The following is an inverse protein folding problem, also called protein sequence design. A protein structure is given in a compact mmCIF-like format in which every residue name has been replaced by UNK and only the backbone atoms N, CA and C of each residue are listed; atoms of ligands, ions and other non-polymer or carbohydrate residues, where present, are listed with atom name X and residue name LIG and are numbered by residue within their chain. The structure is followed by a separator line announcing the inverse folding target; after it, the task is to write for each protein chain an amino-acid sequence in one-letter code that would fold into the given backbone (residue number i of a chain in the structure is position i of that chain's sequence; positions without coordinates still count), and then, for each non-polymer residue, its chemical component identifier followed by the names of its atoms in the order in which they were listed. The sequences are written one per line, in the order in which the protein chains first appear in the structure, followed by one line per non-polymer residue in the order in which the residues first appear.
data_IF_313482233036
#
_entry.id   IF_313482233036
#
_cell.length_a   1.000
_cell.length_b   1.000
_cell.length_c   1.000
_cell.angle_alpha   90.00
_cell.angle_beta   90.00
_cell.angle_gamma   90.00
#
_symmetry.space_group_name_H-M   'P 1'
#
loop_
_entity.id
_entity.type
_entity.pdbx_description
1 polymer ?
#
# COMPACT_ATOMS: atom_id res chain seq x y z
N UNK A 1 -11.97 -0.46 18.22
CA UNK A 1 -11.78 -1.55 16.65
C UNK A 1 -10.18 -2.08 17.49
N UNK A 2 -9.06 -1.44 17.09
CA UNK A 2 -8.07 -1.92 17.87
C UNK A 2 -7.86 -2.97 18.94
N UNK A 3 -8.48 -2.40 19.77
CA UNK A 3 -8.95 -3.35 21.54
C UNK A 3 -10.01 -4.22 21.21
N UNK A 4 -10.61 -4.50 20.33
CA UNK A 4 -11.75 -5.53 20.56
C UNK A 4 -10.83 -6.65 19.56
N UNK A 5 -10.09 -6.32 18.53
CA UNK A 5 -9.29 -7.80 17.54
C UNK A 5 -8.14 -7.93 18.38
N UNK A 6 -7.84 -7.14 18.82
CA UNK A 6 -6.85 -7.75 20.16
C UNK A 6 -7.07 -8.77 20.98
N UNK A 7 -8.03 -8.26 21.91
CA UNK A 7 -8.89 -9.23 22.78
C UNK A 7 -9.44 -10.40 22.24
N UNK A 8 -9.96 -10.56 20.66
CA UNK A 8 -10.18 -11.77 19.77
C UNK A 8 -8.99 -12.41 19.99
N UNK A 9 -7.83 -11.71 19.70
CA UNK A 9 -6.73 -12.59 18.23
C UNK A 9 -5.56 -12.81 18.98
N UNK A 10 -5.20 -12.47 20.42
CA UNK A 10 -4.56 -12.46 21.46
C UNK A 10 -4.22 -13.97 22.19
N UNK A 11 -6.17 -14.62 22.36
CA UNK A 11 -6.07 -15.91 23.10
C UNK A 11 -5.52 -17.05 22.03
N UNK A 12 -5.90 -16.64 20.63
CA UNK A 12 -5.50 -17.61 20.28
C UNK A 12 -4.47 -17.80 19.55
N UNK A 13 -3.62 -16.49 18.71
CA UNK A 13 -1.95 -16.57 18.83
C UNK A 13 -1.10 -16.87 20.11
N UNK A 14 -1.97 -17.14 21.08
CA UNK A 14 -1.30 -17.32 22.32
C UNK A 14 -1.47 -19.20 22.39
N UNK A 15 -2.24 -19.48 21.92
CA UNK A 15 -2.05 -21.27 21.31
C UNK A 15 -1.36 -21.58 19.90
N UNK A 16 -1.40 -20.75 19.58
CA UNK A 16 -0.50 -20.69 18.09
C UNK A 16 -1.23 -20.98 16.85
N UNK A 17 -2.44 -20.13 16.73
CA UNK A 17 -2.79 -20.37 15.68
C UNK A 17 -2.52 -18.60 15.19
N UNK A 18 -1.82 -18.67 14.14
CA UNK A 18 -1.35 -17.62 13.14
C UNK A 18 -2.04 -17.02 12.07
N UNK A 19 -2.27 -18.11 11.10
CA UNK A 19 -3.46 -17.91 10.11
C UNK A 19 -4.71 -18.49 9.90
N UNK A 20 -5.37 -18.40 9.26
CA UNK A 20 -6.40 -19.28 8.59
C UNK A 20 -6.63 -19.43 7.24
N UNK A 21 -6.65 -20.94 6.78
CA UNK A 21 -7.04 -21.54 5.87
C UNK A 21 -8.08 -20.56 5.13
N UNK A 22 -8.72 -19.82 3.94
CA UNK A 22 -10.09 -20.29 3.29
C UNK A 22 -10.29 -20.90 1.95
N UNK A 23 -11.35 -21.58 2.10
CA UNK A 23 -11.94 -22.49 1.01
C UNK A 23 -11.17 -22.30 -0.31
N UNK A 24 -10.53 -21.39 -0.68
CA UNK A 24 -10.10 -20.81 -2.11
C UNK A 24 -8.36 -21.34 -1.58
N UNK A 25 -7.90 -22.31 -0.74
CA UNK A 25 -6.34 -22.60 -0.22
C UNK A 25 -5.56 -21.52 -0.01
N UNK A 26 -6.12 -20.21 -0.13
CA UNK A 26 -5.45 -18.85 0.65
C UNK A 26 -5.65 -18.98 2.23
N UNK A 27 -4.35 -19.19 2.24
CA UNK A 27 -3.94 -18.70 3.96
C UNK A 27 -3.70 -17.18 4.02
N UNK A 28 -4.60 -16.90 5.07
CA UNK A 28 -4.50 -15.45 5.71
C UNK A 28 -4.15 -15.20 7.22
N UNK A 29 -3.47 -14.30 7.65
CA UNK A 29 -3.42 -13.97 8.99
C UNK A 29 -4.63 -13.44 9.48
N UNK A 30 -4.40 -14.06 11.18
CA UNK A 30 -5.67 -13.93 11.56
C UNK A 30 -6.15 -12.68 11.94
N UNK A 31 -5.13 -11.57 12.36
CA UNK A 31 -5.75 -10.36 12.22
C UNK A 31 -6.21 -9.98 11.27
N UNK A 32 -5.65 -10.02 10.08
CA UNK A 32 -6.10 -9.70 8.54
C UNK A 32 -7.99 -10.13 8.48
N UNK A 33 -8.41 -11.79 9.01
CA UNK A 33 -9.17 -12.42 9.09
C UNK A 33 -10.15 -12.14 10.05
N UNK A 34 -9.72 -11.88 11.05
CA UNK A 34 -10.31 -10.83 12.40
C UNK A 34 -11.18 -9.45 11.85
N UNK A 35 -10.58 -8.77 11.53
CA UNK A 35 -10.48 -7.14 11.02
C UNK A 35 -11.83 -7.61 9.50
N UNK A 36 -11.58 -7.87 8.60
CA UNK A 36 -12.05 -8.22 7.35
C UNK A 36 -13.84 -8.68 8.37
N UNK A 37 -13.53 -9.89 9.17
CA UNK A 37 -14.77 -10.02 9.68
C UNK A 37 -16.09 -9.25 10.65
N UNK A 38 -15.21 -8.23 11.08
CA UNK A 38 -15.36 -7.28 12.29
C UNK A 38 -16.36 -6.33 11.34
N UNK A 39 -15.32 -5.97 9.86
CA UNK A 39 -16.04 -4.90 9.01
C UNK A 39 -16.82 -5.42 8.29
N UNK A 40 -17.26 -6.62 8.07
CA UNK A 40 -18.06 -7.24 7.14
C UNK A 40 -19.41 -6.70 7.98
N UNK A 41 -19.54 -7.35 9.34
CA UNK A 41 -20.10 -7.84 9.97
C UNK A 41 -20.98 -6.18 10.67
N UNK A 42 -20.22 -4.77 10.66
CA UNK A 42 -20.54 -3.54 10.62
C UNK A 42 -20.84 -3.26 9.30
N UNK A 43 -20.55 -3.52 8.32
CA UNK A 43 -21.26 -2.77 7.69
C UNK A 43 -22.80 -3.36 7.26
N UNK A 44 -22.83 -5.01 7.32
CA UNK A 44 -24.52 -5.65 7.58
C UNK A 44 -25.23 -4.62 8.23
N UNK A 45 -24.85 -4.82 9.41
CA UNK A 45 -25.45 -3.65 10.70
C UNK A 45 -25.95 -2.49 10.24
N UNK A 46 -24.62 -1.81 9.37
CA UNK A 46 -25.19 -0.20 9.15
C UNK A 46 -26.44 -0.91 7.71
N UNK A 47 -26.27 -1.74 6.87
CA UNK A 47 -27.50 -1.98 5.86
C UNK A 47 -28.53 -2.68 6.44
N UNK A 48 -28.79 -3.30 7.56
CA UNK A 48 -29.79 -3.64 8.28
C UNK A 48 -30.52 -2.27 8.81
N UNK A 49 -29.42 -1.09 9.26
CA UNK A 49 -30.04 -0.38 9.90
C UNK A 49 -30.71 0.84 8.93
N UNK A 50 -30.29 0.89 8.00
CA UNK A 50 -30.71 1.90 6.34
C UNK A 50 -32.16 0.87 5.91
N UNK A 51 -32.16 -0.04 6.33
CA UNK A 51 -33.39 -0.47 5.51
C UNK A 51 -34.62 -0.49 6.67
N UNK A 52 -34.34 -0.44 8.29
CA UNK A 52 -35.49 -0.37 8.98
C UNK A 52 -35.67 1.10 9.01
N UNK A 53 -34.54 2.27 8.60
CA UNK A 53 -34.95 3.60 8.25
C UNK A 53 -36.23 3.82 6.91
N UNK A 54 -35.80 3.13 6.28
CA UNK A 54 -36.57 2.93 4.38
C UNK A 54 -37.68 2.69 4.75
N UNK A 55 -38.12 1.41 5.89
CA UNK A 55 -39.74 1.11 6.13
C UNK A 55 -40.69 1.89 7.01
N UNK A 56 -39.41 2.45 7.67
CA UNK A 56 -39.86 3.49 8.83
C UNK A 56 -40.32 4.89 8.17
N UNK A 57 -39.48 5.01 7.42
CA UNK A 57 -40.08 6.38 7.00
C UNK A 57 -40.85 6.17 5.54
N UNK A 58 -41.15 5.30 5.07
CA UNK A 58 -41.44 5.22 3.45
C UNK A 58 -41.55 5.12 2.49
N UNK A 59 -39.72 5.33 2.33
CA UNK A 59 -39.24 5.18 0.70
C UNK A 59 -39.17 4.22 0.14
N UNK A 60 -39.04 4.74 -1.30
CA UNK A 60 -39.61 3.87 -2.38
C UNK A 60 -38.44 3.68 -2.92
N UNK A 61 -37.20 3.95 -2.65
CA UNK A 61 -35.89 3.82 -3.03
C UNK A 61 -34.41 4.26 -2.57
N UNK A 62 -33.21 4.15 -3.17
CA UNK A 62 -31.70 4.14 -2.53
C UNK A 62 -31.22 4.89 -3.21
N UNK A 63 -30.26 5.88 -2.82
CA UNK A 63 -28.82 6.51 -3.15
C UNK A 63 -27.88 5.87 -2.40
N UNK A 64 -26.80 5.61 -3.67
CA UNK A 64 -25.71 4.70 -3.31
C UNK A 64 -24.78 6.19 -2.97
N UNK A 65 -23.83 6.31 -2.09
CA UNK A 65 -22.82 7.22 -1.96
C UNK A 65 -21.74 7.62 -3.07
N UNK A 66 -20.97 8.24 -3.29
CA UNK A 66 -20.02 8.49 -4.14
C UNK A 66 -19.11 8.60 -3.17
N UNK A 67 -17.60 8.70 -4.09
CA UNK A 67 -16.06 9.29 -3.51
C UNK A 67 -15.07 8.97 -4.97
N UNK A 68 -14.44 9.19 -4.98
CA UNK A 68 -13.39 9.74 -6.13
C UNK A 68 -12.26 7.93 -5.85
N UNK A 69 -12.11 7.61 -4.70
CA UNK A 69 -11.36 5.78 -5.16
C UNK A 69 -12.21 4.61 -4.93
N UNK A 70 -13.30 5.19 -5.86
CA UNK A 70 -14.09 3.99 -6.29
C UNK A 70 -13.78 2.85 -7.07
N UNK A 71 -14.11 1.34 -6.58
CA UNK A 71 -13.43 0.54 -7.73
C UNK A 71 -14.38 0.57 -8.97
N UNK A 72 -13.66 -0.28 -10.16
CA UNK A 72 -13.92 0.04 -11.03
C UNK A 72 -15.38 -0.52 -11.36
N UNK A 73 -16.16 -1.48 -10.95
CA UNK A 73 -16.74 -2.00 -10.72
C UNK A 73 -18.01 -1.02 -10.20
N UNK A 74 -17.90 -0.33 -9.25
CA UNK A 74 -18.93 0.66 -8.57
C UNK A 74 -19.03 2.26 -9.05
N UNK A 75 -17.62 2.36 -10.09
CA UNK A 75 -17.64 3.39 -10.50
C UNK A 75 -19.44 3.99 -11.10
N UNK A 76 -19.89 3.00 -11.88
CA UNK A 76 -20.74 3.91 -13.08
C UNK A 76 -22.11 3.63 -12.01
N UNK A 77 -21.91 3.12 -10.87
CA UNK A 77 -23.16 2.84 -10.54
C UNK A 77 -23.43 3.61 -8.91
N UNK A 78 -22.56 4.71 -8.32
CA UNK A 78 -22.18 5.55 -7.55
C UNK A 78 -22.93 6.46 -7.38
N UNK A 79 -23.40 7.38 -6.71
CA UNK A 79 -24.00 8.40 -6.33
C UNK A 79 -25.06 8.67 -7.42
N UNK A 80 -26.04 7.52 -7.47
CA UNK A 80 -27.35 7.47 -8.22
C UNK A 80 -28.45 7.16 -7.68
N UNK A 81 -29.62 7.10 -7.99
CA UNK A 81 -30.67 6.70 -7.59
C UNK A 81 -31.39 6.21 -7.93
N UNK A 82 -31.91 5.15 -7.49
CA UNK A 82 -32.55 3.96 -7.81
C UNK A 82 -34.27 3.26 -7.18
N UNK A 83 -34.57 3.01 -7.93
CA UNK A 83 -36.16 2.27 -6.98
C UNK A 83 -35.72 1.24 -6.45
N UNK A 84 -36.54 0.77 -5.43
CA UNK A 84 -36.05 -0.70 -4.52
C UNK A 84 -35.98 -2.11 -5.38
N UNK A 85 -37.24 -2.04 -6.68
CA UNK A 85 -36.47 -3.25 -7.11
C UNK A 85 -35.25 -3.23 -8.12
N UNK A 86 -35.47 -2.23 -8.82
CA UNK A 86 -34.35 -1.94 -9.75
C UNK A 86 -32.88 -1.93 -8.47
N UNK A 87 -32.54 -1.16 -7.61
CA UNK A 87 -31.34 -1.33 -6.58
C UNK A 87 -31.02 -2.60 -6.04
N UNK A 88 -32.40 -3.56 -6.02
CA UNK A 88 -32.07 -4.97 -5.39
C UNK A 88 -31.67 -5.95 -6.64
N UNK A 89 -32.29 -6.04 -7.71
CA UNK A 89 -31.65 -6.82 -9.25
C UNK A 89 -29.85 -6.03 -9.16
N UNK A 90 -29.69 -4.49 -9.11
CA UNK A 90 -28.39 -3.84 -9.21
C UNK A 90 -27.57 -4.92 -8.44
N UNK A 91 -27.73 -4.69 -7.09
CA UNK A 91 -27.28 -4.74 -5.95
C UNK A 91 -26.97 -6.23 -5.81
N UNK A 92 -27.53 -7.40 -6.28
CA UNK A 92 -27.39 -8.53 -6.80
C UNK A 92 -25.91 -9.24 -7.76
N UNK A 93 -26.47 -8.21 -8.75
CA UNK A 93 -25.77 -8.72 -10.04
C UNK A 93 -24.20 -8.36 -9.75
N UNK A 94 -24.20 -7.40 -8.77
CA UNK A 94 -22.31 -6.71 -8.50
C UNK A 94 -21.64 -8.32 -7.99
N UNK A 95 -20.47 -8.38 -7.86
CA UNK A 95 -20.04 -9.82 -7.37
C UNK A 95 -19.55 -9.34 -6.13
N UNK A 96 -19.48 -7.51 -5.86
CA UNK A 96 -18.98 -7.28 -3.90
C UNK A 96 -20.58 -6.02 -4.11
N UNK A 97 -21.47 -6.83 -3.19
CA UNK A 97 -22.80 -5.99 -3.03
C UNK A 97 -22.15 -4.47 -2.23
N UNK A 98 -22.45 -3.30 -2.47
CA UNK A 98 -22.88 -2.07 -1.59
C UNK A 98 -22.52 -2.12 -0.28
N UNK A 99 -21.86 -1.83 0.14
CA UNK A 99 -21.84 -2.01 2.54
C UNK A 99 -21.33 -3.14 3.07
N UNK A 100 -20.81 -4.37 1.57
CA UNK A 100 -20.37 -5.50 1.68
C UNK A 100 -19.18 -5.45 1.89
N UNK A 101 -18.25 -6.31 2.33
CA UNK A 101 -16.82 -6.77 1.79
C UNK A 101 -15.74 -5.42 1.90
N UNK A 102 -15.69 -5.05 2.55
CA UNK A 102 -15.04 -3.69 2.86
C UNK A 102 -15.53 -2.64 1.66
N UNK A 103 -16.97 -2.73 1.15
CA UNK A 103 -16.92 -1.69 -0.26
C UNK A 103 -17.20 0.18 0.64
N UNK A 104 -16.47 0.35 0.09
CA UNK A 104 -16.64 1.93 0.95
C UNK A 104 -17.96 2.42 0.16
N UNK A 105 -19.06 1.79 -0.25
CA UNK A 105 -20.25 2.60 -0.18
C UNK A 105 -21.51 2.36 0.53
N UNK A 106 -22.34 3.46 0.74
CA UNK A 106 -23.10 2.78 1.55
C UNK A 106 -25.08 3.16 0.83
N UNK A 107 -25.49 2.77 0.72
CA UNK A 107 -26.99 3.14 0.51
C UNK A 107 -27.71 3.60 1.17
N UNK A 108 -28.16 4.64 1.04
CA UNK A 108 -29.38 5.43 1.41
C UNK A 108 -30.76 5.54 1.39
N UNK A 109 -31.59 5.71 2.15
CA UNK A 109 -32.97 5.08 1.70
C UNK A 109 -33.42 6.60 1.52
N UNK A 110 -34.25 6.83 0.32
CA UNK A 110 -34.90 7.99 -0.06
C UNK A 110 -36.19 7.96 -0.76
N UNK A 111 -36.87 8.89 -0.70
CA UNK A 111 -38.28 9.03 -1.58
C UNK A 111 -37.97 9.15 -2.91
N UNK A 112 -38.44 8.63 -4.26
CA UNK A 112 -38.05 9.04 -5.69
C UNK A 112 -39.22 10.38 -6.10
N UNK A 113 -38.38 11.25 -6.37
CA UNK A 113 -38.80 12.33 -6.82
C UNK A 113 -39.29 13.48 -5.84
N UNK A 114 -38.88 13.09 -4.78
CA UNK A 114 -38.63 14.14 -3.46
C UNK A 114 -37.17 14.34 -3.04
N UNK A 115 -36.69 13.46 -2.61
CA UNK A 115 -35.15 13.85 -2.64
C UNK A 115 -34.19 14.08 -3.96
N UNK A 116 -33.77 15.24 -3.40
CA UNK A 116 -32.79 15.71 -4.41
C UNK A 116 -31.24 14.63 -4.48
N UNK A 117 -31.08 14.60 -6.06
CA UNK A 117 -29.83 13.93 -5.44
C UNK A 117 -28.46 14.36 -4.97
N UNK A 118 -28.01 14.23 -4.02
CA UNK A 118 -27.00 14.23 -2.86
C UNK A 118 -25.68 14.95 -3.81
N UNK A 119 -25.14 14.06 -5.03
CA UNK A 119 -24.05 14.23 -6.22
C UNK A 119 -24.93 15.08 -7.44
N UNK A 120 -24.27 15.71 -7.73
CA UNK A 120 -24.56 16.17 -9.56
C UNK A 120 -23.44 15.72 -10.59
N UNK A 121 -23.97 15.54 -11.64
CA UNK A 121 -23.50 14.99 -12.34
C UNK A 121 -21.74 15.42 -12.54
N UNK A 122 -21.63 16.90 -12.49
CA UNK A 122 -20.33 17.59 -12.32
C UNK A 122 -18.91 16.89 -11.05
N UNK A 123 -20.13 16.86 -10.16
CA UNK A 123 -19.37 16.09 -8.91
C UNK A 123 -18.75 14.38 -9.10
N UNK A 124 -19.90 13.82 -9.72
CA UNK A 124 -19.67 12.37 -9.95
C UNK A 124 -18.49 12.46 -11.26
N UNK A 125 -18.47 13.34 -12.40
CA UNK A 125 -17.12 13.38 -13.06
C UNK A 125 -16.47 13.74 -12.72
N UNK A 126 -16.04 14.87 -11.48
CA UNK A 126 -15.13 15.05 -10.93
C UNK A 126 -14.56 14.08 -10.17
N UNK A 127 -15.11 13.25 -9.66
CA UNK A 127 -14.73 11.80 -9.04
C UNK A 127 -14.14 11.00 -9.45
N UNK A 128 -14.18 11.03 -11.02
CA UNK A 128 -13.69 9.84 -11.81
C UNK A 128 -12.51 10.35 -12.63
N UNK A 129 -12.86 11.74 -13.30
CA UNK A 129 -11.29 12.35 -13.44
C UNK A 129 -10.37 12.20 -12.21
N UNK A 130 -10.42 12.38 -11.14
CA UNK A 130 -9.91 12.66 -9.50
C UNK A 130 -9.03 11.10 -9.45
N UNK A 131 -9.76 10.10 -9.41
CA UNK A 131 -9.49 8.78 -9.82
C UNK A 131 -8.41 8.07 -10.81
N UNK A 132 -9.08 8.90 -12.10
CA UNK A 132 -7.97 8.34 -13.29
C UNK A 132 -6.72 9.58 -13.37
N UNK A 133 -6.85 10.24 -13.04
CA UNK A 133 -5.67 11.47 -12.68
C UNK A 133 -4.46 10.84 -12.00
N UNK A 134 -5.18 10.50 -10.77
CA UNK A 134 -4.57 9.24 -9.74
C UNK A 134 -2.78 10.14 -9.25
N UNK A 135 -2.31 9.08 -8.88
CA UNK A 135 -0.83 9.59 -8.58
C UNK A 135 0.65 8.63 -9.06
N UNK A 136 1.51 9.47 -9.35
CA UNK A 136 2.76 8.57 -9.71
C UNK A 136 3.50 8.58 -8.62
N UNK A 137 4.49 7.40 -8.51
CA UNK A 137 5.22 6.35 -7.50
C UNK A 137 6.27 5.72 -8.18
N UNK A 138 7.52 6.11 -8.23
CA UNK A 138 8.73 5.44 -8.82
C UNK A 138 8.42 4.87 -10.52
N UNK A 139 7.71 5.80 -11.00
CA UNK A 139 7.41 5.99 -12.72
C UNK A 139 5.78 5.21 -12.87
N UNK A 140 5.69 5.00 -12.49
CA UNK A 140 4.19 3.91 -12.02
C UNK A 140 2.99 5.02 -12.03
N UNK A 141 2.35 4.76 -12.42
CA UNK A 141 0.91 5.80 -12.64
C UNK A 141 0.07 4.60 -11.31
N UNK A 142 -0.80 5.25 -10.87
CA UNK A 142 -1.74 4.08 -10.08
C UNK A 142 -2.95 5.43 -9.93
N UNK A 143 -4.11 4.85 -10.56
CA UNK A 143 -5.62 5.89 -10.12
C UNK A 143 -5.86 5.44 -8.72
N UNK A 144 -6.70 6.59 -7.62
CA UNK A 144 -6.41 7.01 -6.31
C UNK A 144 -7.08 5.54 -5.86
N UNK A 145 -7.78 4.60 -6.70
CA UNK A 145 -7.77 2.73 -6.27
C UNK A 145 -7.06 1.90 -6.27
N UNK A 146 -6.23 1.89 -6.60
CA UNK A 146 -4.97 1.35 -7.02
C UNK A 146 -3.85 1.57 -6.01
N UNK A 147 -3.79 3.09 -6.06
CA UNK A 147 -2.95 3.32 -4.76
C UNK A 147 -3.34 3.18 -3.51
N UNK A 148 -4.64 2.92 -3.24
CA UNK A 148 -5.08 2.15 -2.06
C UNK A 148 -4.92 0.61 -1.99
N UNK A 149 -5.23 -0.19 -2.89
CA UNK A 149 -4.97 -1.40 -3.32
C UNK A 149 -3.17 -1.36 -3.07
N UNK A 150 -2.33 -0.87 -3.32
CA UNK A 150 -0.73 -0.90 -3.54
C UNK A 150 -0.79 -1.05 -1.59
N UNK A 151 -1.29 0.32 -1.34
CA UNK A 151 -1.23 0.57 0.11
C UNK A 151 -1.40 -1.13 0.95
N UNK A 152 -2.67 -1.72 0.68
CA UNK A 152 -3.04 -2.62 1.64
C UNK A 152 -2.26 -3.95 0.84
N UNK A 153 -1.73 -3.85 -0.38
CA UNK A 153 -0.32 -5.14 -0.88
C UNK A 153 0.67 -5.17 0.19
N UNK A 154 1.28 -3.73 0.25
CA UNK A 154 2.20 -3.30 1.06
C UNK A 154 2.56 -3.99 2.94
N UNK A 155 0.74 -3.20 3.11
CA UNK A 155 0.78 -3.97 4.52
C UNK A 155 0.49 -5.05 5.15
N UNK A 156 0.00 -5.69 3.45
CA UNK A 156 0.17 -7.39 3.66
C UNK A 156 1.43 -8.13 3.86
N UNK A 157 2.13 -7.60 3.29
CA UNK A 157 3.78 -7.64 2.94
C UNK A 157 4.66 -7.56 4.21
N UNK A 158 4.47 -6.63 5.01
CA UNK A 158 5.08 -6.22 6.68
C UNK A 158 4.46 -7.21 7.88
N UNK A 159 3.16 -7.16 7.46
CA UNK A 159 2.79 -8.54 8.49
C UNK A 159 2.42 -9.56 8.00
N UNK A 160 3.14 -10.17 6.75
CA UNK A 160 4.28 -11.13 6.46
C UNK A 160 5.04 -11.40 6.85
N UNK A 161 6.30 -10.41 6.83
CA UNK A 161 7.53 -10.60 7.52
C UNK A 161 7.44 -10.67 8.78
N UNK A 162 6.77 -9.88 9.44
CA UNK A 162 6.64 -10.25 11.04
C UNK A 162 6.04 -10.87 11.57
N UNK A 163 5.23 -12.16 10.79
CA UNK A 163 4.92 -13.07 11.21
C UNK A 163 6.31 -14.60 11.15
N UNK A 164 6.92 -14.30 9.82
CA UNK A 164 7.87 -15.32 9.79
C UNK A 164 9.29 -14.66 10.42
N UNK A 165 9.37 -13.60 10.84
CA UNK A 165 10.35 -13.28 12.20
C UNK A 165 10.17 -13.98 13.41
N UNK A 166 8.75 -14.36 13.55
CA UNK A 166 7.91 -15.02 15.06
C UNK A 166 8.38 -15.89 14.49
N UNK A 167 8.20 -16.72 13.56
CA UNK A 167 8.64 -18.19 12.86
C UNK A 167 10.00 -18.27 13.23
N UNK A 168 10.96 -17.51 12.73
CA UNK A 168 12.40 -17.79 12.61
C UNK A 168 12.83 -17.46 14.22
N UNK A 169 12.31 -16.93 15.04
CA UNK A 169 12.98 -16.87 16.56
C UNK A 169 12.36 -18.13 17.72
N UNK A 170 11.32 -18.65 17.15
CA UNK A 170 11.08 -19.62 17.13
C UNK A 170 11.83 -21.30 16.73
N UNK A 171 12.35 -21.10 15.55
CA UNK A 171 12.92 -22.30 14.79
C UNK A 171 14.89 -21.98 14.92
N UNK A 172 15.25 -20.29 15.07
CA UNK A 172 16.60 -20.55 15.82
C UNK A 172 16.73 -20.22 13.88
N UNK A 173 16.18 -20.09 13.27
CA UNK A 173 16.49 -19.79 11.73
C UNK A 173 17.36 -18.53 11.48
N UNK A 174 18.38 -19.65 10.84
CA UNK A 174 19.77 -18.35 10.19
C UNK A 174 19.25 -17.33 9.59
N UNK A 175 17.79 -17.22 8.73
CA UNK A 175 17.87 -16.15 8.10
C UNK A 175 17.29 -14.99 9.15
N UNK A 176 16.66 -15.01 10.01
CA UNK A 176 16.35 -14.35 11.14
C UNK A 176 16.57 -12.35 10.52
N UNK A 177 18.22 -12.83 10.95
CA UNK A 177 18.52 -11.56 10.50
C UNK A 177 17.97 -10.89 9.10
N UNK A 178 18.61 -11.53 7.88
CA UNK A 178 17.68 -10.86 6.63
C UNK A 178 16.49 -11.00 7.09
N UNK A 179 15.59 -11.45 7.38
CA UNK A 179 13.90 -10.66 7.62
C UNK A 179 14.06 -9.52 8.60
N UNK A 180 14.73 -9.46 9.42
CA UNK A 180 14.77 -8.52 10.31
C UNK A 180 14.79 -6.98 9.32
N UNK A 181 15.89 -6.99 8.87
CA UNK A 181 16.78 -5.92 7.70
C UNK A 181 15.46 -5.88 6.90
N UNK A 182 15.05 -6.70 6.13
CA UNK A 182 13.71 -6.70 5.21
C UNK A 182 12.08 -6.00 6.20
N UNK A 183 11.81 -6.44 7.62
CA UNK A 183 10.97 -5.69 7.54
C UNK A 183 11.42 -3.92 7.61
N UNK A 184 12.44 -3.79 8.05
CA UNK A 184 12.89 -2.15 8.44
C UNK A 184 12.64 -1.53 6.38
N UNK A 185 13.23 -2.56 5.71
CA UNK A 185 13.43 -1.61 4.59
C UNK A 185 11.71 -1.09 4.04
N UNK A 186 10.95 -2.24 4.23
CA UNK A 186 9.69 -2.33 3.96
C UNK A 186 8.88 -0.89 4.38
N UNK A 187 9.12 -1.12 5.95
CA UNK A 187 8.72 -0.24 6.21
C UNK A 187 8.59 1.12 6.09
N UNK A 188 9.69 1.10 5.73
CA UNK A 188 10.44 2.44 4.74
C UNK A 188 9.93 2.76 3.84
N UNK A 189 9.94 1.78 2.67
CA UNK A 189 8.82 2.06 1.23
C UNK A 189 7.63 2.51 1.83
N UNK A 190 7.19 1.17 2.62
CA UNK A 190 5.75 2.02 2.81
C UNK A 190 4.83 2.93 3.35
N UNK A 191 6.01 4.05 4.12
CA UNK A 191 6.25 5.00 4.75
C UNK A 191 6.07 5.95 3.12
N UNK A 192 6.87 6.26 2.45
CA UNK A 192 7.75 6.79 1.56
C UNK A 192 6.48 6.93 0.22
N UNK A 193 5.93 5.54 0.05
CA UNK A 193 4.79 5.29 -0.77
C UNK A 193 3.40 6.14 -0.53
N UNK A 194 3.08 5.97 1.09
CA UNK A 194 2.03 7.02 1.85
C UNK A 194 2.36 8.18 1.73
N UNK A 195 3.55 8.66 2.00
CA UNK A 195 3.51 10.51 1.53
C UNK A 195 3.47 10.86 0.32
N UNK A 196 4.05 10.32 -0.37
CA UNK A 196 4.04 10.46 -2.18
C UNK A 196 2.74 10.29 -2.54
N UNK A 197 1.68 9.21 -2.18
CA UNK A 197 0.57 9.22 -3.12
C UNK A 197 -0.53 10.02 -2.14
N UNK A 198 -0.18 10.46 -0.79
CA UNK A 198 -1.43 11.61 -0.31
C UNK A 198 -2.03 10.73 0.76
N UNK A 199 -1.56 9.64 1.08
CA UNK A 199 -2.31 8.24 2.37
C UNK A 199 -1.95 8.71 3.20
N UNK A 200 -2.74 8.20 4.37
CA UNK A 200 -2.54 8.14 5.52
C UNK A 200 -1.69 6.53 5.59
N UNK A 201 -0.26 6.86 6.94
CA UNK A 201 -0.08 5.47 7.31
C UNK A 201 -0.99 4.65 8.21
N UNK A 202 -1.29 3.23 8.19
CA UNK A 202 -2.28 3.00 8.94
C UNK A 202 -1.32 1.85 9.97
N UNK A 203 -1.07 2.30 10.98
CA UNK A 203 0.28 1.39 11.66
C UNK A 203 -1.20 0.74 12.23
N UNK A 204 -2.15 0.84 12.46
CA UNK A 204 -2.80 -0.56 12.98
C UNK A 204 -3.15 -1.45 12.38
N UNK A 205 -3.24 -1.59 11.05
CA UNK A 205 -3.19 -2.45 10.09
C UNK A 205 -1.81 -3.23 9.83
N UNK A 206 -0.68 -2.68 10.65
CA UNK A 206 0.53 -3.39 10.35
C UNK A 206 0.71 -4.29 11.38
N UNK A 207 -0.12 -4.57 12.97
CA UNK A 207 -0.19 -5.25 13.75
C UNK A 207 -0.30 -6.61 13.57
N UNK A 208 1.08 -7.15 14.34
CA UNK A 208 0.93 -8.97 14.51
C UNK A 208 1.00 -9.76 15.56
N UNK A 209 0.21 -10.26 16.09
CA UNK A 209 0.26 -10.96 17.59
C UNK A 209 1.31 -11.34 17.80
N UNK A 210 2.04 -11.36 18.76
CA UNK A 210 3.26 -11.65 19.52
C UNK A 210 4.58 -10.72 19.23
N UNK A 211 3.85 -9.96 17.63
CA UNK A 211 5.35 -9.40 16.86
C UNK A 211 5.17 -7.58 18.30
N UNK A 212 6.24 -7.57 19.20
CA UNK A 212 6.09 -6.49 20.40
C UNK A 212 7.61 -5.46 20.20
N UNK A 213 7.32 -5.11 20.96
CA UNK A 213 8.66 -3.83 21.03
C UNK A 213 10.33 -4.51 20.83
N UNK A 214 10.08 -5.76 21.40
CA UNK A 214 11.18 -6.38 21.81
C UNK A 214 11.56 -6.71 20.21
N UNK A 215 10.90 -7.74 19.28
CA UNK A 215 11.03 -7.91 18.02
C UNK A 215 11.85 -6.68 16.95
N UNK A 216 10.58 -5.58 16.95
CA UNK A 216 11.07 -4.46 16.56
C UNK A 216 12.30 -3.16 16.83
N UNK A 217 13.10 -3.52 17.91
CA UNK A 217 13.88 -3.19 18.52
C UNK A 217 14.82 -3.69 18.00
N UNK A 218 14.69 -5.12 18.11
CA UNK A 218 15.98 -6.14 16.74
C UNK A 218 15.90 -6.05 15.65
N UNK A 219 15.01 -5.84 15.38
CA UNK A 219 14.95 -5.44 13.58
C UNK A 219 15.41 -3.78 13.44
N UNK A 220 15.46 -3.27 14.13
CA UNK A 220 15.88 -1.93 13.89
C UNK A 220 17.22 -1.91 13.89
N UNK A 221 18.09 -2.84 14.94
CA UNK A 221 18.98 -3.09 15.61
C UNK A 221 20.09 -3.89 14.20
N UNK A 222 19.46 -4.77 13.82
CA UNK A 222 19.82 -5.52 12.47
C UNK A 222 20.32 -4.73 11.62
N UNK A 223 19.12 -3.97 10.70
CA UNK A 223 19.29 -3.00 10.04
C UNK A 223 20.30 -2.13 10.53
N UNK A 224 20.69 -1.07 11.61
CA UNK A 224 21.38 -0.44 11.86
C UNK A 224 23.08 -0.88 11.81
N UNK A 225 23.13 -2.52 11.72
CA UNK A 225 24.50 -3.18 11.76
C UNK A 225 24.54 -3.82 10.24
N UNK A 226 23.06 -3.75 9.54
CA UNK A 226 23.43 -4.20 8.14
C UNK A 226 24.27 -3.91 6.80
N UNK A 227 25.15 -4.21 6.36
CA UNK A 227 26.01 -3.99 5.15
C UNK A 227 25.05 -3.33 3.86
N UNK A 228 25.92 -2.65 3.02
CA UNK A 228 24.62 -1.85 2.08
C UNK A 228 24.48 -3.19 1.36
N UNK A 229 25.32 -4.05 0.95
CA UNK A 229 24.28 -5.01 -0.17
C UNK A 229 23.53 -5.89 0.41
N UNK A 230 23.29 -6.03 1.71
CA UNK A 230 21.77 -6.89 2.31
C UNK A 230 20.77 -6.05 1.94
N UNK A 231 20.91 -4.69 1.85
CA UNK A 231 19.73 -3.57 1.56
C UNK A 231 18.64 -3.35 0.19
N UNK A 232 19.78 -4.47 -0.60
CA UNK A 232 19.52 -4.06 -1.96
C UNK A 232 18.31 -5.22 -2.42
N UNK A 233 17.43 -5.04 -3.52
CA UNK A 233 16.83 -6.07 -4.20
C UNK A 233 16.08 -7.21 -2.75
N UNK A 234 15.08 -6.26 -2.12
CA UNK A 234 13.58 -6.22 -1.57
C UNK A 234 12.78 -7.05 -1.75
N UNK A 235 12.24 -7.86 -2.11
CA UNK A 235 10.80 -8.21 -2.51
C UNK A 235 10.28 -8.63 -1.55
N UNK A 236 8.84 -7.90 -2.08
CA UNK A 236 7.41 -8.17 -1.74
C UNK A 236 6.19 -8.97 -2.04
N UNK A 237 5.42 -10.02 -1.93
CA UNK A 237 4.72 -10.57 -2.92
C UNK A 237 4.89 -10.71 -4.83
N UNK A 238 6.37 -10.75 -5.08
CA UNK A 238 6.64 -10.71 -6.30
C UNK A 238 7.58 -9.83 -7.00
N UNK A 239 7.09 -8.88 -5.99
CA UNK A 239 7.47 -7.34 -6.33
C UNK A 239 9.05 -6.96 -6.19
N UNK A 240 9.63 -6.06 -6.37
CA UNK A 240 10.94 -5.85 -6.32
C UNK A 240 10.64 -4.32 -5.57
N UNK A 241 10.87 -4.23 -4.19
CA UNK A 241 11.24 -2.69 -3.23
C UNK A 241 12.50 -2.68 -3.50
N UNK A 242 12.70 -1.14 -3.57
CA UNK A 242 14.53 -0.49 -3.68
C UNK A 242 14.20 0.53 -2.38
N UNK A 243 14.75 0.44 -1.22
CA UNK A 243 14.93 1.53 -0.27
C UNK A 243 16.14 2.68 -0.51
N UNK A 244 15.41 3.36 -1.13
CA UNK A 244 16.55 4.13 -1.83
C UNK A 244 16.49 5.14 -1.32
N UNK A 245 15.82 5.73 -0.19
CA UNK A 245 16.20 6.82 0.66
C UNK A 245 16.94 6.69 2.26
N UNK A 246 17.50 5.42 1.86
CA UNK A 246 18.62 4.64 3.16
C UNK A 246 20.08 5.72 2.53
N UNK A 247 20.56 6.40 3.48
CA UNK A 247 21.54 7.00 2.99
C UNK A 247 22.91 5.57 2.53
N UNK A 248 22.79 4.61 3.15
CA UNK A 248 23.41 3.22 2.81
C UNK A 248 23.47 2.54 2.01
N UNK A 249 22.43 2.69 1.49
CA UNK A 249 21.96 2.16 -0.12
C UNK A 249 22.36 3.23 -0.99
N UNK A 250 22.12 4.73 -0.63
CA UNK A 250 22.84 5.83 -1.52
C UNK A 250 24.34 5.47 -2.25
N UNK A 251 24.87 5.08 -1.06
CA UNK A 251 26.03 4.91 -1.19
C UNK A 251 26.75 3.54 -1.77
N UNK A 252 25.43 2.52 -2.24
CA UNK A 252 25.69 1.24 -2.82
C UNK A 252 26.20 1.30 -3.85
N UNK A 253 26.77 1.32 -5.04
CA UNK A 253 27.36 1.26 -6.43
C UNK A 253 25.55 0.27 -7.70
N UNK A 254 26.17 1.42 -8.34
CA UNK A 254 25.30 0.55 -9.75
C UNK A 254 24.36 -0.26 -9.39
N UNK A 255 24.92 -1.83 -9.32
CA UNK A 255 23.91 -2.98 -9.25
C UNK A 255 22.47 -2.93 -8.91
N UNK A 256 22.44 -1.96 -7.62
CA UNK A 256 20.75 -1.28 -7.79
C UNK A 256 20.14 -0.91 -8.57
N UNK A 257 20.67 -0.07 -9.48
CA UNK A 257 20.08 0.90 -10.28
C UNK A 257 20.06 -0.21 -11.85
N UNK A 258 20.14 -1.50 -12.07
CA UNK A 258 20.22 -1.91 -13.24
C UNK A 258 18.85 -2.92 -13.89
N UNK A 259 17.76 -2.61 -12.16
CA UNK A 259 16.80 -3.41 -12.86
C UNK A 259 15.60 -2.54 -13.38
N UNK A 260 15.97 -1.23 -13.35
CA UNK A 260 14.84 -0.25 -13.59
C UNK A 260 15.62 0.18 -15.03
N UNK A 261 15.40 -0.48 -16.21
CA UNK A 261 15.34 -0.10 -17.46
C UNK A 261 16.27 1.43 -18.10
N UNK A 262 17.56 1.18 -17.14
CA UNK A 262 18.46 2.30 -17.56
C UNK A 262 18.24 3.73 -17.28
N UNK A 263 17.14 4.29 -16.20
CA UNK A 263 16.57 4.81 -15.52
C UNK A 263 17.13 4.70 -13.86
N UNK A 264 17.87 6.00 -13.55
CA UNK A 264 18.04 6.37 -12.29
C UNK A 264 16.67 6.52 -11.43
N UNK A 265 16.58 5.69 -10.34
CA UNK A 265 15.34 5.75 -9.59
C UNK A 265 15.70 7.59 -8.67
N UNK A 266 14.14 7.87 -8.72
CA UNK A 266 14.23 9.54 -8.05
C UNK A 266 14.87 9.84 -7.12
N UNK A 267 15.71 9.34 -6.39
CA UNK A 267 16.40 9.73 -4.92
C UNK A 267 18.04 9.33 -5.45
N UNK A 268 18.13 8.27 -6.49
CA UNK A 268 19.21 8.27 -7.18
C UNK A 268 19.48 9.27 -8.28
N UNK A 269 18.55 9.98 -8.90
CA UNK A 269 18.18 11.22 -9.80
C UNK A 269 18.79 12.64 -8.88
N UNK A 270 18.11 12.18 -7.56
CA UNK A 270 18.63 13.29 -6.96
C UNK A 270 20.00 13.21 -5.90
N UNK A 271 20.36 12.31 -5.93
CA UNK A 271 21.97 11.85 -5.47
C UNK A 271 22.88 12.50 -7.07
N UNK A 272 22.51 11.82 -8.06
CA UNK A 272 23.08 12.00 -9.51
C UNK A 272 23.41 13.55 -9.83
N UNK A 273 22.05 14.24 -9.40
CA UNK A 273 22.12 15.59 -9.66
C UNK A 273 23.15 16.63 -8.35
N UNK A 274 23.03 16.15 -7.73
CA UNK A 274 24.30 16.48 -5.92
C UNK A 274 25.69 16.34 -6.97
N UNK A 275 25.98 15.38 -7.45
CA UNK A 275 27.21 15.12 -8.23
C UNK A 275 27.35 15.86 -9.55
N UNK A 276 26.33 15.72 -10.71
CA UNK A 276 26.43 16.42 -11.65
C UNK A 276 26.19 17.79 -12.04
N UNK A 277 25.96 18.78 -10.58
CA UNK A 277 26.02 20.10 -10.54
C UNK A 277 27.36 20.39 -10.24
N UNK A 278 28.00 19.90 -9.78
CA UNK A 278 29.71 19.83 -9.82
C UNK A 278 30.41 19.47 -10.78
N UNK A 279 29.80 19.27 -12.13
CA UNK A 279 30.65 18.67 -13.27
C UNK A 279 30.07 19.54 -14.69
N UNK A 280 31.01 20.60 -14.98
CA UNK A 280 30.34 21.63 -15.82
C UNK A 280 30.28 21.08 -17.12
N UNK A 281 28.84 21.16 -17.94
CA UNK A 281 29.07 20.73 -19.26
C UNK A 281 27.45 19.48 -19.26
N UNK A 282 27.24 19.15 -17.65
CA UNK A 282 25.85 17.57 -17.59
C UNK A 282 24.59 18.45 -17.25
N UNK A 283 23.47 17.97 -18.30
CA UNK A 283 22.23 18.10 -18.32
C UNK A 283 21.66 17.55 -16.75
N UNK A 284 21.18 18.78 -15.79
CA UNK A 284 20.32 17.53 -14.76
C UNK A 284 19.40 17.27 -15.21
N UNK A 285 19.17 15.95 -14.92
CA UNK A 285 17.81 14.90 -15.22
C UNK A 285 18.15 13.94 -16.42
N UNK A 286 19.42 13.81 -16.96
CA UNK A 286 19.59 12.63 -17.89
C UNK A 286 19.98 11.46 -16.71
N UNK A 287 19.47 10.49 -17.84
CA UNK A 287 19.84 8.82 -17.17
C UNK A 287 21.02 8.90 -16.44
N UNK A 288 21.64 8.51 -15.11
CA UNK A 288 22.78 8.49 -14.55
C UNK A 288 23.18 6.95 -13.64
N UNK A 289 24.61 6.71 -13.80
CA UNK A 289 25.11 5.54 -13.09
C UNK A 289 26.15 5.87 -12.58
N UNK A 290 26.39 6.33 -10.69
CA UNK A 290 26.74 6.19 -10.23
C UNK A 290 27.60 5.31 -9.36
N UNK A 291 29.04 5.46 -9.34
CA UNK A 291 29.21 3.81 -8.71
C UNK A 291 30.36 4.50 -7.72
N UNK A 292 29.81 3.90 -6.29
CA UNK A 292 30.72 3.90 -4.88
C UNK A 292 31.62 2.95 -4.85
N UNK A 293 32.53 3.34 -3.55
CA UNK A 293 33.54 2.30 -2.59
C UNK A 293 32.18 1.95 -1.46
N UNK A 294 33.01 0.64 -0.92
CA UNK A 294 31.97 0.23 0.04
C UNK A 294 31.51 1.55 1.29
N UNK A 295 32.64 2.61 1.54
CA UNK A 295 32.62 3.60 2.07
C UNK A 295 31.94 4.71 2.08
N UNK A 296 30.61 4.49 0.70
CA UNK A 296 30.32 5.57 0.16
C UNK A 296 31.20 6.41 -0.30
N UNK A 297 32.30 6.32 -0.94
CA UNK A 297 33.02 7.83 -1.62
C UNK A 297 32.83 6.76 -3.24
N UNK A 298 32.34 8.15 -3.71
CA UNK A 298 31.67 7.99 -5.07
C UNK A 298 33.06 8.46 -6.28
N UNK A 299 33.38 7.04 -6.94
CA UNK A 299 34.47 6.72 -7.61
C UNK A 299 34.29 7.06 -9.04
N UNK A 300 32.86 7.15 -9.19
CA UNK A 300 33.32 7.44 -10.59
C UNK A 300 31.33 7.78 -11.24
N UNK A 301 30.78 8.13 -12.03
CA UNK A 301 29.68 7.75 -12.45
C UNK A 301 29.57 7.94 -14.24
N UNK A 302 28.53 8.00 -14.51
CA UNK A 302 27.90 7.35 -16.36
C UNK A 302 26.90 7.79 -16.42
N UNK A 303 27.01 8.85 -17.12
CA UNK A 303 25.65 9.51 -17.97
C UNK A 303 25.24 8.74 -19.08
N UNK A 304 23.84 8.70 -19.08
CA UNK A 304 23.39 7.85 -20.42
C UNK A 304 22.83 8.50 -21.23
N UNK A 305 22.28 8.12 -22.33
CA UNK A 305 21.51 9.10 -23.75
C UNK A 305 22.16 8.79 -24.86
N UNK A 306 21.97 9.70 -25.65
CA UNK A 306 22.83 9.07 -27.02
C UNK A 306 24.01 9.53 -27.21
N UNK A 307 24.93 10.22 -26.16
CA UNK A 307 26.32 10.22 -25.71
C UNK A 307 26.51 9.84 -24.95
N UNK A 308 26.40 8.83 -24.37
CA UNK A 308 26.73 8.37 -23.00
C UNK A 308 28.17 8.76 -22.66
N UNK A 309 28.82 9.16 -21.89
CA UNK A 309 29.99 9.92 -21.51
C UNK A 309 30.61 8.88 -19.37
N UNK A 310 31.49 8.46 -19.91
CA UNK A 310 32.33 8.19 -17.95
C UNK A 310 32.90 9.20 -17.85
N UNK A 311 32.34 9.91 -16.83
CA UNK A 311 32.61 11.39 -15.68
C UNK A 311 33.44 11.03 -14.33
N UNK A 312 34.77 11.59 -14.56
CA UNK A 312 35.72 11.41 -12.57
C UNK A 312 34.68 12.31 -11.83
N UNK A 313 34.30 11.50 -10.72
CA UNK A 313 34.06 12.72 -9.24
C UNK A 313 35.10 14.05 -9.46
N UNK A 314 34.35 15.09 -8.70
CA UNK A 314 35.49 15.95 -8.71
C UNK A 314 36.12 15.38 -7.61
N UNK A 315 37.25 16.42 -7.50
CA UNK A 315 38.27 15.90 -6.07
C UNK A 315 37.54 16.87 -4.80
#
# INVERSE_FOLDING_TARGET
MNTAIRRAVTPLAKRGLRTIEQKSGRSVGIEYACRRYIMDQLGQLDDEIQHADHDALGCDGWEISAHAACAPDHEPIQGRQYGDAEFEKLNNSLQRRIGHLNCGHTANPIILGVNAPQYTEAQLQKFKDDNERGVVYNGYRYTLYEAGQEQSRIENGIRLIKRQILADEETENPDLQKHQIKLRVVQAEYARFCKAVGLPTRSERLQVAGFGRSQSNRAVWAYKKAAPEQLRDVEIAGHKLYSVTDERIRAVPKPFFQGVSNKVNGLAQEYARGVLKKVQGLEVGTEAVVNFTKDGKCTGYYVGGQNSMKVKPPE
#
